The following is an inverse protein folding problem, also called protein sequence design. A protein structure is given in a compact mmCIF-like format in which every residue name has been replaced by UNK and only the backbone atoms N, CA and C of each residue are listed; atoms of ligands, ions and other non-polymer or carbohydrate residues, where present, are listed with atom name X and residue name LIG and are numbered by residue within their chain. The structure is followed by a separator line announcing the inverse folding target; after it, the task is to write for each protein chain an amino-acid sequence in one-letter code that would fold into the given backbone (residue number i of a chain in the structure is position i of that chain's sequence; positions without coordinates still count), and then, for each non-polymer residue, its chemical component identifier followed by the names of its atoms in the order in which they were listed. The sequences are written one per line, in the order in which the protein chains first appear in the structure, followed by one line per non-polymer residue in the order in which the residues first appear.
data_IF_912116994640
#
_entry.id   IF_912116994640
#
_cell.length_a   1.000
_cell.length_b   1.000
_cell.length_c   1.000
_cell.angle_alpha   90.00
_cell.angle_beta   90.00
_cell.angle_gamma   90.00
#
_symmetry.space_group_name_H-M   'P 1'
#
loop_
_entity.id
_entity.type
_entity.pdbx_description
1 polymer ?
#
# COMPACT_ATOMS: atom_id res chain seq x y z
N UNK A 1 5.74 -18.23 22.88
CA UNK A 1 6.27 -17.67 23.64
C UNK A 1 5.73 -16.34 22.73
N UNK A 2 5.51 -15.20 22.97
CA UNK A 2 4.99 -14.19 21.67
C UNK A 2 6.24 -13.31 21.89
N UNK A 3 6.70 -13.25 20.56
CA UNK A 3 7.61 -13.24 20.65
C UNK A 3 8.73 -11.82 20.42
N UNK A 4 7.87 -10.46 20.90
CA UNK A 4 8.68 -9.18 21.13
C UNK A 4 9.16 -8.35 19.80
N UNK A 5 8.58 -7.52 19.66
CA UNK A 5 9.07 -7.09 17.93
C UNK A 5 10.28 -6.53 17.94
N UNK A 6 10.96 -7.02 17.21
CA UNK A 6 12.61 -6.51 16.65
C UNK A 6 12.77 -5.43 16.58
N UNK A 7 11.53 -4.18 16.80
CA UNK A 7 11.46 -2.93 16.75
C UNK A 7 11.69 -2.51 18.25
N UNK A 8 11.23 -3.22 18.89
CA UNK A 8 10.83 -2.94 20.44
C UNK A 8 12.38 -3.45 21.49
N UNK A 9 13.03 -4.64 20.52
CA UNK A 9 14.27 -4.93 20.87
C UNK A 9 15.37 -3.67 20.87
N UNK A 10 15.17 -3.27 19.80
CA UNK A 10 16.44 -2.39 19.25
C UNK A 10 16.34 -1.30 20.16
N UNK A 11 15.17 -0.32 20.35
CA UNK A 11 15.24 0.60 21.15
C UNK A 11 15.52 0.12 22.82
N UNK A 12 15.17 -1.09 23.31
CA UNK A 12 15.62 -1.52 23.88
C UNK A 12 17.17 -1.57 24.65
N UNK A 13 17.83 -2.19 23.56
CA UNK A 13 19.42 -2.13 23.24
C UNK A 13 19.72 -0.51 23.43
N UNK A 14 19.35 0.42 22.17
CA UNK A 14 19.97 1.25 21.94
C UNK A 14 19.97 2.02 23.62
N UNK A 15 18.58 2.60 24.18
CA UNK A 15 18.44 3.17 25.05
C UNK A 15 19.46 2.73 26.55
N UNK A 16 20.02 1.52 26.68
CA UNK A 16 20.86 1.53 27.29
C UNK A 16 22.13 2.59 27.30
N UNK A 17 22.69 3.25 26.15
CA UNK A 17 23.51 4.53 26.43
C UNK A 17 22.91 5.88 26.50
N UNK A 18 21.56 6.00 27.05
CA UNK A 18 21.09 7.30 27.49
C UNK A 18 19.60 6.84 29.06
N UNK A 19 20.72 7.19 30.08
CA UNK A 19 20.02 6.77 31.14
C UNK A 19 19.06 7.62 31.39
N UNK A 20 18.62 9.04 30.55
CA UNK A 20 18.05 9.83 31.48
C UNK A 20 16.61 9.65 30.57
N UNK A 21 16.52 8.85 29.66
CA UNK A 21 15.49 8.59 28.66
C UNK A 21 15.04 7.47 28.98
N UNK A 22 15.51 6.61 29.64
CA UNK A 22 15.75 5.29 29.46
C UNK A 22 13.85 4.41 30.41
N UNK A 23 13.70 4.75 31.07
CA UNK A 23 12.70 4.65 32.09
C UNK A 23 11.35 4.90 31.21
N UNK A 24 11.39 6.51 30.53
CA UNK A 24 10.30 6.31 30.14
C UNK A 24 10.33 5.76 28.38
N UNK A 25 11.37 5.51 27.90
CA UNK A 25 11.55 4.37 26.71
C UNK A 25 10.65 2.89 26.92
N UNK A 26 11.26 2.63 28.15
CA UNK A 26 10.43 0.93 29.01
C UNK A 26 9.09 1.11 28.63
N UNK A 27 8.74 2.17 29.31
CA UNK A 27 7.32 2.71 29.65
C UNK A 27 6.70 2.56 28.51
N UNK A 28 7.20 3.13 27.64
CA UNK A 28 6.89 3.58 25.74
C UNK A 28 6.64 2.07 25.06
N UNK A 29 7.78 1.32 25.17
CA UNK A 29 7.89 -0.38 24.71
C UNK A 29 6.59 -1.01 25.11
N UNK A 30 6.71 -1.19 26.33
CA UNK A 30 5.78 -2.07 27.20
C UNK A 30 4.18 -1.13 26.89
N UNK A 31 3.74 -0.48 26.66
CA UNK A 31 2.84 0.11 26.11
C UNK A 31 2.47 -0.32 24.11
N UNK A 32 3.45 -0.32 23.76
CA UNK A 32 3.29 -0.30 22.13
C UNK A 32 3.49 -1.96 22.41
N UNK A 33 4.09 -3.03 23.06
CA UNK A 33 4.01 -4.27 23.11
C UNK A 33 2.74 -4.66 23.66
N UNK A 34 2.26 -4.40 24.34
CA UNK A 34 0.57 -4.34 24.79
C UNK A 34 -0.32 -3.87 23.81
N UNK A 35 -0.54 -2.87 22.66
CA UNK A 35 -1.35 -2.72 21.65
C UNK A 35 -0.98 -3.41 20.42
N UNK A 36 0.72 -4.02 20.38
CA UNK A 36 0.55 -5.48 19.06
C UNK A 36 0.07 -6.47 19.30
N UNK A 37 -0.20 -6.73 21.10
CA UNK A 37 -0.71 -8.52 21.44
C UNK A 37 -2.49 -7.94 21.39
N UNK A 38 -2.57 -6.88 21.69
CA UNK A 38 -4.05 -6.68 21.67
C UNK A 38 -4.90 -6.60 20.19
N UNK A 39 -3.65 -6.85 19.23
CA UNK A 39 -4.37 -6.49 17.66
C UNK A 39 -5.26 -4.96 17.25
N UNK A 40 -5.11 -4.45 18.25
CA UNK A 40 -5.62 -3.09 17.70
C UNK A 40 -5.80 -2.62 16.66
N UNK A 41 -6.85 -2.43 15.71
CA UNK A 41 -6.78 -1.72 14.19
C UNK A 41 -6.08 -0.30 14.14
N UNK A 42 -5.29 0.12 13.35
CA UNK A 42 -4.82 0.97 13.09
C UNK A 42 -5.37 2.40 13.18
N UNK A 43 -6.50 2.38 13.14
CA UNK A 43 -7.70 3.83 13.62
C UNK A 43 -7.95 3.75 15.06
N UNK A 44 -7.40 2.91 15.59
CA UNK A 44 -7.86 3.29 17.47
C UNK A 44 -6.74 2.54 18.42
N UNK A 45 -5.57 3.14 18.03
CA UNK A 45 -4.30 3.07 18.62
C UNK A 45 -4.35 3.96 19.96
N UNK A 46 -5.47 4.39 20.43
CA UNK A 46 -5.83 5.44 21.68
C UNK A 46 -4.80 6.03 22.81
N UNK A 47 -4.10 6.55 22.81
CA UNK A 47 -2.99 6.94 23.70
C UNK A 47 -1.83 7.08 23.64
N UNK A 48 -1.77 6.74 21.64
CA UNK A 48 -0.28 7.03 21.15
C UNK A 48 -0.18 8.11 21.17
N UNK A 49 -0.83 9.64 21.10
CA UNK A 49 -1.22 10.77 21.12
C UNK A 49 -0.07 11.32 21.96
N UNK A 50 -0.25 11.19 23.37
CA UNK A 50 0.24 11.20 24.45
C UNK A 50 1.91 10.93 24.34
N UNK A 51 2.04 9.46 23.85
CA UNK A 51 3.43 9.57 23.73
C UNK A 51 4.42 9.82 23.03
N UNK A 52 3.56 10.41 21.74
CA UNK A 52 4.33 11.05 20.92
C UNK A 52 4.46 12.56 20.78
N UNK A 53 4.00 13.08 22.20
CA UNK A 53 4.51 14.53 22.20
C UNK A 53 5.71 14.59 23.43
N UNK A 54 6.13 13.89 23.66
CA UNK A 54 7.47 13.69 24.50
C UNK A 54 8.56 13.82 23.16
N UNK A 55 9.07 14.95 23.27
CA UNK A 55 10.56 15.43 22.00
C UNK A 55 11.59 14.61 22.20
N UNK A 56 12.13 14.66 23.83
CA UNK A 56 13.38 13.75 23.55
C UNK A 56 12.96 12.15 23.23
N UNK A 57 12.10 11.96 23.70
CA UNK A 57 11.92 10.31 23.57
C UNK A 57 11.79 9.87 21.71
N UNK A 58 11.13 11.31 21.24
CA UNK A 58 10.77 11.00 19.65
C UNK A 58 11.72 10.92 18.86
N UNK A 59 12.97 11.75 19.11
CA UNK A 59 13.46 12.04 19.08
C UNK A 59 14.47 10.85 18.80
N UNK A 60 14.93 10.34 19.99
CA UNK A 60 15.96 8.93 20.43
C UNK A 60 14.91 8.13 19.21
N UNK A 61 13.58 7.79 19.33
CA UNK A 61 12.95 6.59 18.90
C UNK A 61 13.20 7.35 16.99
N UNK A 62 12.94 8.20 16.66
CA UNK A 62 13.08 8.39 15.10
C UNK A 62 14.86 8.62 14.61
N UNK A 63 15.64 8.64 15.70
CA UNK A 63 16.76 8.56 15.77
C UNK A 63 17.31 7.21 15.31
N UNK A 64 16.75 6.18 16.08
CA UNK A 64 17.07 4.72 16.46
C UNK A 64 16.75 3.73 15.31
N UNK A 65 15.70 4.38 14.74
CA UNK A 65 15.21 3.87 13.59
C UNK A 65 15.74 4.04 11.95
N UNK A 66 16.32 5.11 12.43
CA UNK A 66 17.08 5.82 10.86
C UNK A 66 17.83 5.47 10.90
N UNK A 67 18.36 4.66 12.08
CA UNK A 67 19.71 4.24 11.99
C UNK A 67 20.00 2.05 11.34
N UNK A 68 18.94 1.90 11.41
CA UNK A 68 18.55 0.80 10.68
C UNK A 68 18.69 0.63 9.16
N UNK A 69 19.56 -0.63 8.51
CA UNK A 69 20.06 -0.74 7.53
C UNK A 69 18.72 -0.49 6.53
N UNK A 70 17.59 -0.98 6.61
CA UNK A 70 16.69 -1.08 5.92
C UNK A 70 15.30 -0.40 6.46
N UNK A 71 14.40 0.36 5.58
CA UNK A 71 13.17 0.84 6.41
C UNK A 71 12.18 0.08 7.24
N UNK A 72 11.81 0.44 8.05
CA UNK A 72 10.48 -0.49 8.90
C UNK A 72 9.65 -1.48 7.61
N UNK A 73 9.50 -2.66 7.72
CA UNK A 73 8.19 -3.16 7.07
C UNK A 73 7.27 -3.74 7.68
N UNK A 74 6.37 -4.71 7.16
CA UNK A 74 5.02 -5.64 7.55
C UNK A 74 6.07 -6.74 7.82
N UNK A 75 7.27 -6.80 7.50
CA UNK A 75 8.21 -7.83 8.61
C UNK A 75 8.40 -7.99 9.74
N UNK A 76 7.50 -6.96 10.60
CA UNK A 76 7.70 -6.81 11.60
C UNK A 76 6.83 -6.28 12.29
N UNK A 77 6.84 -7.05 13.58
CA UNK A 77 5.37 -6.97 13.61
C UNK A 77 4.80 -5.90 14.62
N UNK A 78 5.82 -5.21 14.73
CA UNK A 78 5.46 -3.79 15.47
C UNK A 78 5.15 -2.63 14.43
N UNK A 79 5.58 -3.16 13.18
CA UNK A 79 5.69 -1.85 12.18
C UNK A 79 4.63 -0.97 12.19
N UNK A 80 2.95 -1.12 12.34
CA UNK A 80 2.27 -0.67 12.34
C UNK A 80 2.15 0.60 13.36
N UNK A 81 2.15 0.47 14.77
CA UNK A 81 2.58 0.91 15.79
C UNK A 81 3.40 1.91 15.85
N UNK A 82 4.62 1.44 15.06
CA UNK A 82 6.15 2.28 15.58
C UNK A 82 5.87 3.61 14.46
N UNK A 83 5.23 2.73 12.79
CA UNK A 83 4.73 4.10 11.99
C UNK A 83 3.61 5.37 12.47
N UNK A 84 2.78 4.78 12.81
CA UNK A 84 1.81 5.46 13.95
C UNK A 84 2.60 6.47 14.61
N UNK A 85 3.40 6.19 15.35
CA UNK A 85 4.13 6.85 16.51
C UNK A 85 4.81 8.16 16.10
N UNK A 86 6.07 7.59 15.14
CA UNK A 86 6.73 8.54 14.54
C UNK A 86 5.58 9.18 13.56
N UNK A 87 4.66 9.24 12.74
CA UNK A 87 3.77 9.96 12.31
C UNK A 87 2.80 10.93 13.64
N UNK A 88 2.81 10.39 14.45
CA UNK A 88 1.77 11.21 15.46
C UNK A 88 2.94 12.39 16.07
N UNK A 89 3.54 12.30 16.20
CA UNK A 89 5.22 13.31 16.69
C UNK A 89 5.25 14.72 15.89
N UNK A 90 5.24 15.58 16.96
CA UNK A 90 5.80 16.56 15.88
C UNK A 90 7.16 17.15 15.74
N UNK A 91 8.14 16.03 16.71
CA UNK A 91 8.92 16.19 16.70
C UNK A 91 10.18 15.85 15.23
N UNK A 92 11.37 17.03 15.06
CA UNK A 92 11.27 16.88 13.83
C UNK A 92 12.41 15.89 12.79
N UNK A 93 13.32 14.69 13.85
CA UNK A 93 13.72 13.77 13.60
C UNK A 93 12.48 12.92 12.94
N UNK A 94 11.95 12.64 13.75
CA UNK A 94 10.10 11.59 13.61
C UNK A 94 9.65 12.24 12.43
N UNK A 95 9.30 13.50 12.00
CA UNK A 95 9.03 14.08 10.56
C UNK A 95 9.90 13.73 9.16
N UNK A 96 11.26 13.70 9.94
CA UNK A 96 12.49 13.47 8.73
C UNK A 96 12.22 11.87 7.97
N UNK A 97 12.26 11.49 9.45
CA UNK A 97 12.25 9.75 9.27
C UNK A 97 10.73 9.53 8.81
N UNK A 98 9.48 9.47 9.21
CA UNK A 98 8.70 9.92 7.76
C UNK A 98 8.21 10.14 6.58
N UNK A 99 9.22 11.14 6.57
CA UNK A 99 9.65 11.40 5.08
C UNK A 99 10.61 10.36 3.92
N UNK A 100 11.69 9.90 4.66
CA UNK A 100 12.51 8.81 4.09
C UNK A 100 11.71 7.57 4.26
N UNK A 101 10.93 7.75 5.02
CA UNK A 101 10.37 6.09 4.61
C UNK A 101 9.02 6.54 3.44
N UNK A 102 8.72 7.24 3.39
CA UNK A 102 7.41 7.34 1.95
C UNK A 102 9.04 7.24 0.45
N UNK A 103 9.97 8.42 0.66
CA UNK A 103 10.93 7.84 -0.16
C UNK A 103 11.49 6.05 -0.98
N UNK A 104 11.88 5.44 1.16
CA UNK A 104 11.71 4.29 0.54
C UNK A 104 10.98 3.93 -0.21
N UNK A 105 10.05 3.32 0.41
CA UNK A 105 8.60 2.48 -0.15
C UNK A 105 8.13 3.00 -1.50
N UNK A 106 8.44 4.15 -1.99
CA UNK A 106 8.59 4.46 -4.01
C UNK A 106 9.50 4.00 -4.50
N UNK A 107 10.97 3.98 -3.79
CA UNK A 107 11.91 3.51 -4.96
C UNK A 107 11.77 2.15 -5.07
N UNK A 108 11.13 1.08 -3.33
CA UNK A 108 11.94 -0.23 -3.50
C UNK A 108 10.60 -0.45 -3.97
N UNK A 109 9.11 -0.20 -4.21
CA UNK A 109 7.62 -0.48 -4.26
C UNK A 109 7.16 -1.26 -2.96
N UNK A 110 7.36 -1.06 -1.97
CA UNK A 110 6.50 -1.48 -0.39
C UNK A 110 5.04 -0.74 -1.03
N UNK A 111 4.12 -1.57 -1.67
CA UNK A 111 2.78 -0.74 -1.99
C UNK A 111 2.18 -0.85 -0.71
N UNK A 112 2.35 -1.75 0.29
CA UNK A 112 1.72 -2.15 1.42
C UNK A 112 1.95 -0.83 2.63
N UNK A 113 2.61 -0.61 3.07
CA UNK A 113 3.98 0.52 3.74
C UNK A 113 3.33 2.29 3.32
N UNK A 114 3.32 1.90 1.83
CA UNK A 114 2.91 3.18 1.34
C UNK A 114 1.19 3.41 1.37
N UNK A 115 0.69 2.37 1.61
CA UNK A 115 -0.82 2.42 1.97
C UNK A 115 -1.27 2.59 2.93
N UNK A 116 -0.33 1.83 4.35
CA UNK A 116 -0.27 2.54 5.17
C UNK A 116 0.01 3.91 6.24
N UNK A 117 1.20 4.33 5.44
CA UNK A 117 1.14 6.06 5.25
C UNK A 117 0.30 6.90 5.11
N UNK A 118 -0.55 6.53 3.52
CA UNK A 118 -1.46 6.59 3.21
C UNK A 118 -2.75 6.99 4.27
N UNK A 119 -3.32 5.78 4.86
CA UNK A 119 -3.79 5.60 5.78
C UNK A 119 -3.78 6.45 7.19
N UNK A 120 -2.78 6.53 7.91
CA UNK A 120 -2.42 7.57 8.70
C UNK A 120 -2.83 9.07 8.49
N UNK A 121 -2.43 9.45 7.08
CA UNK A 121 -2.94 10.73 6.50
C UNK A 121 -4.14 10.82 6.29
N UNK A 122 -5.04 9.93 6.55
CA UNK A 122 -6.03 10.07 6.20
C UNK A 122 -7.57 9.97 7.56
N UNK A 123 -6.47 9.31 8.66
CA UNK A 123 -7.08 8.94 9.62
C UNK A 123 -7.37 10.33 10.24
N UNK A 124 -5.88 11.07 10.34
CA UNK A 124 -5.12 12.13 11.16
C UNK A 124 -5.37 13.77 10.14
N UNK A 125 -6.14 14.16 9.43
CA UNK A 125 -6.18 14.87 8.09
C UNK A 125 -5.99 16.57 8.62
N UNK A 126 -5.86 16.69 9.98
CA UNK A 126 -5.37 18.03 10.99
C UNK A 126 -4.12 18.89 11.20
N UNK A 127 -3.38 16.76 10.78
CA UNK A 127 -2.05 16.99 11.21
C UNK A 127 -1.17 18.11 9.61
N UNK A 128 -1.15 19.50 9.65
CA UNK A 128 -0.68 20.09 8.67
C UNK A 128 0.74 20.12 8.48
N UNK A 129 1.66 19.68 9.44
CA UNK A 129 3.09 19.22 9.46
C UNK A 129 3.60 18.25 8.60
N UNK A 130 2.61 17.14 8.17
CA UNK A 130 2.95 16.12 7.40
C UNK A 130 2.51 16.86 6.13
N UNK A 131 2.00 17.77 5.46
CA UNK A 131 1.42 17.87 4.26
C UNK A 131 2.82 17.87 3.42
N UNK A 132 3.97 18.06 3.56
CA UNK A 132 5.09 17.14 2.63
C UNK A 132 5.30 15.93 2.46
N UNK A 133 4.69 14.77 3.20
CA UNK A 133 4.62 13.66 3.02
C UNK A 133 3.59 13.30 2.18
N UNK A 134 2.28 14.03 2.57
CA UNK A 134 0.48 14.13 1.97
C UNK A 134 0.91 14.34 0.45
N UNK A 135 1.77 15.87 -0.32
CA UNK A 135 2.43 16.11 -0.93
C UNK A 135 2.47 14.95 -2.43
N UNK A 136 3.62 14.61 -1.55
CA UNK A 136 4.78 13.56 -2.56
C UNK A 136 4.29 12.28 -2.73
N UNK A 137 3.02 11.91 -1.36
CA UNK A 137 2.56 10.66 -1.55
C UNK A 137 1.53 11.24 -2.89
N UNK A 138 0.61 11.81 -2.92
CA UNK A 138 -0.18 12.38 -4.34
C UNK A 138 0.38 12.98 -4.70
N UNK A 139 1.56 12.84 -5.41
CA UNK A 139 2.35 13.39 -6.52
C UNK A 139 2.45 12.29 -7.16
N UNK A 140 3.08 10.90 -6.33
CA UNK A 140 3.19 9.52 -6.68
C UNK A 140 2.09 8.77 -7.51
N UNK A 141 1.18 9.00 -6.79
CA UNK A 141 -0.28 8.62 -7.27
C UNK A 141 -1.07 9.38 -8.53
N UNK A 142 -0.56 10.33 -8.55
CA UNK A 142 -0.84 11.11 -9.75
C UNK A 142 0.04 10.02 -11.25
N UNK A 143 1.00 10.05 -10.83
CA UNK A 143 2.66 9.76 -11.54
C UNK A 143 2.01 8.34 -12.17
N UNK A 144 1.78 7.65 -10.74
CA UNK A 144 1.18 5.87 -11.17
C UNK A 144 -0.40 5.72 -12.29
N UNK A 145 -1.42 6.78 -11.68
CA UNK A 145 -2.22 7.21 -13.02
C UNK A 145 -1.76 7.20 -14.19
N UNK A 146 -0.79 8.18 -14.86
CA UNK A 146 -0.27 8.76 -15.99
C UNK A 146 0.80 7.65 -16.51
N UNK A 147 1.60 6.82 -16.24
CA UNK A 147 2.04 5.66 -16.59
C UNK A 147 1.14 4.60 -16.78
N UNK A 148 0.04 4.03 -16.09
CA UNK A 148 -1.29 3.26 -16.71
C UNK A 148 -2.30 3.78 -17.90
N UNK A 149 -1.57 4.59 -18.82
CA UNK A 149 -2.44 4.84 -19.70
C UNK A 149 -3.91 3.82 -20.39
N UNK A 150 -4.94 3.56 -20.56
CA UNK A 150 -5.75 2.59 -20.76
C UNK A 150 -5.16 1.79 -21.82
N UNK A 151 -5.09 0.42 -21.34
CA UNK A 151 -4.62 -0.75 -22.53
C UNK A 151 -5.83 -1.10 -23.58
N UNK A 152 -5.30 0.67 -24.63
CA UNK A 152 -5.68 0.49 -25.92
C UNK A 152 -4.45 0.47 -26.90
N UNK A 153 -4.39 -0.89 -27.51
CA UNK A 153 -3.05 -1.17 -27.79
C UNK A 153 -1.57 -1.57 -27.60
N UNK A 154 -1.25 -2.82 -28.09
CA UNK A 154 0.02 -3.59 -27.83
C UNK A 154 1.03 -2.39 -27.75
N UNK A 155 2.21 -2.78 -26.53
CA UNK A 155 2.97 -2.09 -26.34
C UNK A 155 4.02 -2.41 -27.71
N UNK A 156 4.11 -1.69 -28.72
CA UNK A 156 5.22 -2.57 -29.87
C UNK A 156 6.52 -1.38 -29.65
N UNK A 157 7.28 -1.80 -28.92
CA UNK A 157 8.43 -1.23 -28.30
C UNK A 157 8.90 0.07 -29.37
N UNK A 158 9.25 0.91 -29.24
CA UNK A 158 9.80 1.59 -30.10
C UNK A 158 10.99 1.51 -30.95
N UNK A 159 10.67 1.41 -32.59
CA UNK A 159 11.44 0.54 -32.83
C UNK A 159 12.93 1.57 -33.35
N UNK A 160 14.32 1.48 -32.53
CA UNK A 160 15.47 2.28 -32.68
C UNK A 160 16.24 2.71 -31.45
N UNK A 161 15.47 2.51 -30.44
CA UNK A 161 16.16 2.47 -29.04
C UNK A 161 17.68 1.73 -28.98
N UNK A 162 19.00 2.03 -29.30
CA UNK A 162 20.06 1.23 -28.94
C UNK A 162 20.09 1.04 -27.59
N UNK A 163 20.75 -0.69 -27.79
CA UNK A 163 21.29 -1.30 -26.29
C UNK A 163 21.67 -0.54 -25.55
N UNK A 164 22.12 0.28 -25.06
CA UNK A 164 23.59 1.02 -24.22
C UNK A 164 22.91 1.92 -23.14
N UNK A 165 21.04 2.52 -23.47
CA UNK A 165 20.86 3.81 -22.41
C UNK A 165 19.79 2.97 -21.36
N UNK A 166 20.00 1.68 -21.28
CA UNK A 166 18.43 1.04 -20.22
C UNK A 166 20.33 0.20 -19.40
N UNK A 167 20.54 0.75 -18.63
CA UNK A 167 21.14 -0.44 -17.34
C UNK A 167 21.30 0.11 -16.04
N UNK A 168 20.21 0.75 -15.44
CA UNK A 168 19.91 0.93 -14.11
C UNK A 168 18.77 0.90 -13.50
N UNK A 169 17.45 1.21 -13.89
CA UNK A 169 16.11 0.83 -14.09
C UNK A 169 15.47 0.22 -14.33
N UNK A 170 15.61 -1.58 -13.98
CA UNK A 170 14.72 -2.70 -13.69
C UNK A 170 15.24 -3.74 -12.96
N UNK A 171 15.23 -3.14 -11.93
CA UNK A 171 15.22 -4.16 -10.89
C UNK A 171 13.37 -3.87 -10.73
N UNK A 172 13.02 -5.53 -10.72
CA UNK A 172 11.54 -5.22 -10.69
C UNK A 172 10.93 -4.51 -9.93
N UNK A 173 11.11 -3.04 -9.96
CA UNK A 173 10.24 -2.17 -8.57
C UNK A 173 8.87 -2.95 -8.80
N UNK A 174 7.83 -3.51 -7.97
CA UNK A 174 6.93 -3.76 -8.02
C UNK A 174 6.19 -2.49 -8.09
N UNK A 175 5.35 -2.67 -9.04
CA UNK A 175 4.23 -1.27 -9.34
C UNK A 175 3.05 -1.84 -8.30
N UNK A 176 2.53 -0.17 -7.91
CA UNK A 176 1.08 -0.57 -7.42
C UNK A 176 0.02 -0.80 -8.28
N UNK A 177 -0.82 -2.40 -7.96
CA UNK A 177 -2.28 -2.70 -8.26
C UNK A 177 -3.01 -1.53 -8.74
N UNK A 178 -4.04 -2.05 -9.19
CA UNK A 178 -4.91 -0.74 -9.37
C UNK A 178 -5.81 -0.71 -8.44
N UNK A 179 -6.18 -1.91 -7.22
CA UNK A 179 -6.67 -2.13 -6.12
C UNK A 179 -6.38 -1.18 -5.34
N UNK A 180 -4.54 -1.25 -5.14
CA UNK A 180 -4.19 -0.79 -4.43
C UNK A 180 -4.20 0.93 -4.42
N UNK A 181 -3.59 1.35 -5.87
CA UNK A 181 -4.02 2.80 -6.46
C UNK A 181 -5.36 3.31 -5.90
N UNK A 182 -6.23 2.79 -6.10
CA UNK A 182 -7.91 3.28 -5.50
C UNK A 182 -7.65 3.43 -4.12
N UNK A 183 -7.26 2.48 -3.39
CA UNK A 183 -7.40 2.37 -1.76
C UNK A 183 -6.49 3.80 -1.68
N UNK A 184 -4.92 4.18 -2.44
CA UNK A 184 -4.27 5.52 -1.74
C UNK A 184 -5.45 6.46 -2.15
N UNK A 185 -5.98 6.82 -3.35
CA UNK A 185 -6.87 8.02 -4.11
C UNK A 185 -7.91 8.14 -3.14
N UNK A 186 -8.27 6.91 -2.43
CA UNK A 186 -9.53 7.30 -1.40
C UNK A 186 -8.93 7.41 0.49
N UNK A 187 -7.47 7.72 0.78
CA UNK A 187 -6.92 7.82 2.08
C UNK A 187 -6.55 8.94 2.12
N UNK A 188 -5.79 9.36 0.69
CA UNK A 188 -5.76 10.67 0.27
C UNK A 188 -6.64 11.88 -0.06
N UNK A 189 -8.06 11.56 -0.24
CA UNK A 189 -9.26 12.74 -0.31
C UNK A 189 -8.93 12.98 -1.97
N UNK A 190 -8.19 12.21 -2.92
CA UNK A 190 -8.46 12.71 -3.88
C UNK A 190 -9.42 12.04 -4.93
N UNK A 191 -10.39 11.76 -3.97
CA UNK A 191 -11.83 11.18 -4.77
C UNK A 191 -12.75 12.39 -4.83
N UNK A 192 -13.40 12.82 -6.10
CA UNK A 192 -15.10 13.68 -5.72
C UNK A 192 -15.75 13.06 -5.52
N UNK A 193 -16.01 11.84 -5.40
CA UNK A 193 -17.58 11.03 -5.34
C UNK A 193 -17.17 9.72 -4.81
N UNK A 194 -17.58 10.28 -2.93
CA UNK A 194 -16.59 9.23 -1.73
C UNK A 194 -17.67 8.44 -1.41
N UNK A 195 -19.01 8.50 -1.87
CA UNK A 195 -20.06 7.78 -1.62
C UNK A 195 -19.94 6.51 -2.44
N UNK A 196 -19.60 7.11 -4.10
CA UNK A 196 -19.68 6.03 -5.29
C UNK A 196 -18.44 5.26 -4.63
N UNK A 197 -17.42 5.86 -4.32
CA UNK A 197 -15.94 5.05 -4.35
C UNK A 197 -16.08 4.24 -2.68
N UNK A 198 -16.59 4.34 -1.67
CA UNK A 198 -16.98 3.82 -0.37
C UNK A 198 -17.98 2.63 -1.07
N UNK A 199 -18.76 2.45 -1.73
CA UNK A 199 -19.61 1.28 -2.34
C UNK A 199 -19.10 0.54 -3.07
N UNK A 200 -18.28 1.27 -3.63
CA UNK A 200 -17.60 0.15 -5.31
C UNK A 200 -16.05 -0.20 -4.32
N UNK A 201 -15.68 0.54 -3.31
CA UNK A 201 -14.47 -0.54 -2.59
C UNK A 201 -14.73 -1.35 -1.48
N UNK A 202 -16.16 -1.16 -1.10
CA UNK A 202 -16.96 -2.68 -0.03
C UNK A 202 -17.29 -3.86 -1.52
N UNK A 203 -17.71 -3.51 -2.13
CA UNK A 203 -18.59 -4.74 -3.22
C UNK A 203 -17.47 -5.21 -4.43
N UNK A 204 -16.60 -4.39 -4.67
CA UNK A 204 -15.78 -4.66 -6.40
C UNK A 204 -15.46 -6.15 -6.08
N UNK A 205 -14.99 -6.80 -4.86
CA UNK A 205 -14.94 -8.18 -4.58
C UNK A 205 -14.87 -9.06 -5.17
N UNK A 206 -16.45 -8.73 -4.58
CA UNK A 206 -17.77 -9.36 -5.13
C UNK A 206 -18.55 -9.41 -6.36
N UNK A 207 -18.10 -8.55 -6.98
CA UNK A 207 -18.52 -8.47 -8.20
C UNK A 207 -18.17 -9.07 -9.37
N UNK A 208 -19.04 -9.52 -9.94
CA UNK A 208 -19.09 -11.01 -11.23
C UNK A 208 -18.49 -9.77 -12.24
N UNK A 209 -19.70 -8.86 -12.88
CA UNK A 209 -19.56 -7.87 -13.64
C UNK A 209 -19.76 -6.38 -13.14
N UNK A 210 -20.12 -5.41 -14.53
CA UNK A 210 -20.15 -4.34 -13.97
C UNK A 210 -21.36 -4.00 -14.10
N UNK A 211 -22.71 -5.00 -14.61
CA UNK A 211 -23.95 -4.75 -14.11
C UNK A 211 -23.81 -5.19 -12.91
N UNK A 212 -23.36 -6.52 -12.15
CA UNK A 212 -23.66 -6.86 -10.73
C UNK A 212 -23.03 -6.07 -9.81
N UNK A 213 -21.89 -5.39 -10.37
CA UNK A 213 -21.04 -4.09 -9.58
C UNK A 213 -22.00 -2.75 -9.24
N UNK A 214 -22.62 -2.70 -10.47
CA UNK A 214 -23.58 -1.77 -10.33
C UNK A 214 -25.17 -1.24 -9.67
N UNK A 215 -25.24 -2.76 -9.41
CA UNK A 215 -26.48 -3.07 -8.75
C UNK A 215 -26.21 -3.44 -7.00
N UNK A 216 -24.94 -4.05 -6.34
CA UNK A 216 -24.32 -3.95 -5.35
C UNK A 216 -24.21 -2.42 -4.44
N UNK A 217 -23.77 -1.34 -5.87
CA UNK A 217 -23.62 0.07 -5.89
C UNK A 217 -24.95 1.09 -5.62
N UNK A 218 -25.94 -0.11 -5.81
CA UNK A 218 -27.26 0.67 -5.66
C UNK A 218 -27.64 2.18 -6.64
N UNK A 219 -27.07 1.93 -7.84
CA UNK A 219 -27.05 2.50 -9.16
C UNK A 219 -27.66 1.76 -10.79
N UNK A 220 -28.67 2.61 -11.21
CA UNK A 220 -28.61 2.07 -12.32
C UNK A 220 -27.56 1.50 -13.07
N UNK A 221 -27.20 0.95 -14.29
CA UNK A 221 -25.95 0.74 -15.36
C UNK A 221 -25.45 2.06 -15.58
N UNK A 222 -26.39 2.80 -16.63
CA UNK A 222 -26.30 4.41 -17.04
C UNK A 222 -25.56 4.93 -16.00
N UNK A 223 -26.12 5.26 -14.98
CA UNK A 223 -25.75 6.44 -14.10
C UNK A 223 -24.15 5.73 -13.34
N UNK A 224 -24.42 4.37 -13.21
CA UNK A 224 -22.91 4.03 -12.22
C UNK A 224 -21.62 4.17 -13.71
N UNK A 225 -22.17 3.81 -14.91
CA UNK A 225 -20.87 3.76 -16.00
C UNK A 225 -20.33 5.28 -15.80
N UNK A 226 -21.65 6.15 -15.75
CA UNK A 226 -21.10 7.72 -15.76
C UNK A 226 -20.75 8.35 -15.02
N UNK A 227 -20.83 8.10 -13.74
CA UNK A 227 -20.06 8.57 -12.40
C UNK A 227 -19.07 7.80 -12.37
N UNK A 228 -19.29 6.48 -12.33
CA UNK A 228 -17.76 5.76 -12.60
C UNK A 228 -16.58 6.40 -13.68
N UNK A 229 -16.89 6.62 -14.73
CA UNK A 229 -15.79 7.37 -15.51
C UNK A 229 -15.85 8.64 -15.04
N UNK A 230 -16.13 9.38 -15.00
CA UNK A 230 -16.33 10.77 -13.83
C UNK A 230 -15.13 10.83 -12.81
N UNK A 231 -15.25 9.84 -12.23
CA UNK A 231 -14.54 9.63 -10.83
C UNK A 231 -13.04 8.89 -11.22
N UNK A 232 -13.35 7.47 -11.71
CA UNK A 232 -11.94 6.64 -12.01
C UNK A 232 -11.49 6.55 -12.94
N UNK A 233 -12.15 7.58 -14.08
CA UNK A 233 -11.25 7.47 -15.66
C UNK A 233 -11.14 6.74 -16.55
N UNK A 234 -11.79 5.86 -15.96
CA UNK A 234 -11.65 4.46 -16.57
C UNK A 234 -13.22 3.47 -16.97
N UNK A 235 -13.51 2.87 -17.71
CA UNK A 235 -14.83 2.53 -17.73
C UNK A 235 -14.84 1.29 -16.51
N UNK A 236 -16.19 0.89 -15.70
CA UNK A 236 -15.37 -0.19 -15.02
C UNK A 236 -15.67 -1.97 -15.05
N UNK A 237 -15.72 -1.37 -16.60
CA UNK A 237 -15.45 -3.17 -17.25
C UNK A 237 -13.45 -3.08 -17.27
N UNK A 238 -13.13 -2.26 -17.59
CA UNK A 238 -11.90 -2.31 -18.16
C UNK A 238 -10.88 -1.89 -16.97
N UNK A 239 -11.79 -1.40 -15.38
CA UNK A 239 -11.67 -1.42 -14.25
C UNK A 239 -10.79 -2.83 -13.13
N UNK A 240 -12.43 -2.77 -13.45
CA UNK A 240 -12.64 -4.81 -13.17
C UNK A 240 -11.39 -5.83 -13.55
N UNK A 241 -11.21 -5.69 -15.03
CA UNK A 241 -10.25 -6.71 -15.75
C UNK A 241 -8.82 -6.14 -15.24
N UNK A 242 -8.63 -4.92 -15.22
CA UNK A 242 -6.89 -4.77 -14.40
C UNK A 242 -7.19 -5.09 -13.44
N UNK A 243 -8.07 -5.19 -12.63
CA UNK A 243 -8.29 -5.40 -10.82
C UNK A 243 -8.04 -7.28 -11.17
N UNK A 244 -8.12 -8.02 -12.10
CA UNK A 244 -7.84 -9.53 -12.29
C UNK A 244 -6.71 -9.60 -12.53
N UNK A 245 -6.57 -9.21 -13.54
CA UNK A 245 -5.11 -9.10 -14.16
C UNK A 245 -4.15 -8.97 -12.78
N UNK A 246 -4.02 -8.29 -11.60
CA UNK A 246 -3.41 -7.78 -10.99
C UNK A 246 -3.33 -8.92 -9.84
N UNK A 247 -4.46 -9.60 -9.70
CA UNK A 247 -4.78 -10.67 -8.87
C UNK A 247 -4.37 -12.06 -8.97
N UNK A 248 -4.60 -12.25 -10.63
CA UNK A 248 -3.64 -13.16 -10.85
C UNK A 248 -2.28 -13.33 -11.11
N UNK A 249 -1.56 -12.32 -11.94
CA UNK A 249 0.21 -11.92 -11.38
C UNK A 249 0.19 -12.44 -9.89
N UNK A 250 -0.45 -11.60 -9.27
CA UNK A 250 0.21 -12.01 -7.76
C UNK A 250 0.20 -13.45 -7.19
N UNK A 251 -0.74 -14.18 -7.49
CA UNK A 251 -1.32 -15.24 -7.25
C UNK A 251 -0.36 -16.08 -7.90
N UNK A 252 -0.15 -15.99 -9.28
CA UNK A 252 0.97 -16.72 -9.86
C UNK A 252 2.02 -16.72 -9.19
N UNK A 253 2.91 -15.81 -8.73
CA UNK A 253 4.11 -15.41 -8.61
C UNK A 253 4.55 -15.15 -7.08
N UNK A 254 3.49 -15.14 -6.61
CA UNK A 254 3.78 -15.04 -5.30
C UNK A 254 3.06 -16.43 -3.84
N UNK A 255 2.50 -17.34 -4.93
CA UNK A 255 2.22 -18.60 -4.29
C UNK A 255 2.57 -19.67 -4.99
N UNK A 256 2.09 -20.77 -4.39
CA UNK A 256 2.29 -22.13 -5.38
C UNK A 256 0.93 -22.63 -5.35
N UNK A 257 -0.03 -21.96 -5.29
CA UNK A 257 -1.82 -22.87 -5.40
C UNK A 257 -1.67 -23.52 -6.79
N UNK A 258 -2.16 -24.19 -6.58
CA UNK A 258 -2.71 -25.30 -8.65
C UNK A 258 -3.47 -24.37 -8.92
N UNK A 259 -3.02 -24.27 -10.17
CA UNK A 259 -3.94 -23.21 -11.73
C UNK A 259 -5.21 -23.50 -11.30
N UNK A 260 -6.05 -24.36 -10.98
CA UNK A 260 -7.28 -24.64 -10.77
C UNK A 260 -7.45 -24.14 -9.65
N UNK A 261 -7.20 -23.78 -8.63
CA UNK A 261 -7.68 -22.78 -7.67
C UNK A 261 -7.11 -21.34 -8.05
N UNK A 262 -6.34 -21.19 -8.22
CA UNK A 262 -5.84 -19.37 -9.23
C UNK A 262 -7.12 -19.01 -9.93
N UNK A 263 -7.66 -20.28 -10.63
CA UNK A 263 -8.59 -20.02 -11.65
C UNK A 263 -10.05 -19.83 -10.87
N UNK A 264 -10.12 -20.51 -10.17
CA UNK A 264 -11.42 -19.69 -9.16
C UNK A 264 -11.65 -19.21 -8.25
N UNK A 265 -10.46 -18.50 -7.72
CA UNK A 265 -10.28 -17.40 -6.53
C UNK A 265 -10.11 -16.27 -7.49
N UNK A 266 -9.73 -16.30 -8.88
CA UNK A 266 -10.08 -14.87 -9.69
C UNK A 266 -10.96 -15.18 -10.51
N UNK A 267 -12.22 -16.19 -10.15
CA UNK A 267 -13.32 -16.02 -10.73
C UNK A 267 -13.58 -16.58 -12.60
N UNK A 268 -12.83 -17.34 -12.88
CA UNK A 268 -12.57 -17.85 -14.21
C UNK A 268 -13.14 -19.51 -13.56
N UNK A 269 -14.12 -19.91 -15.25
CA UNK A 269 -15.07 -20.60 -14.86
C UNK A 269 -14.41 -21.92 -15.51
N UNK A 270 -13.06 -22.05 -15.95
CA UNK A 270 -12.37 -23.24 -15.68
C UNK A 270 -10.57 -22.37 -15.96
N UNK A 271 -9.73 -23.70 -15.77
CA UNK A 271 -8.17 -23.27 -15.94
C UNK A 271 -7.81 -22.82 -17.14
N UNK A 272 -8.43 -23.79 -18.60
CA UNK A 272 -8.19 -23.25 -19.88
C UNK A 272 -8.88 -21.58 -20.26
N UNK A 273 -9.82 -20.91 -19.64
CA UNK A 273 -10.14 -19.50 -19.54
C UNK A 273 -9.04 -18.70 -19.16
N UNK A 274 -8.15 -19.46 -17.50
CA UNK A 274 -7.26 -18.44 -16.78
C UNK A 274 -6.24 -18.81 -18.26
N UNK A 275 -5.62 -19.88 -19.20
CA UNK A 275 -4.57 -19.86 -19.77
C UNK A 275 -4.78 -19.05 -20.83
N UNK A 276 -6.15 -19.00 -21.77
CA UNK A 276 -6.87 -17.97 -22.69
C UNK A 276 -6.50 -16.37 -21.88
N UNK A 277 -6.65 -16.05 -20.80
CA UNK A 277 -6.58 -14.82 -20.27
C UNK A 277 -5.14 -14.21 -20.06
N UNK A 278 -4.34 -15.22 -19.04
CA UNK A 278 -2.88 -15.00 -19.24
C UNK A 278 -2.19 -14.77 -20.55
N UNK A 279 -2.25 -16.08 -21.90
CA UNK A 279 -1.80 -15.23 -22.96
C UNK A 279 -2.05 -14.20 -23.38
N UNK A 280 -3.45 -13.79 -23.23
CA UNK A 280 -4.31 -12.36 -23.97
C UNK A 280 -3.82 -11.19 -22.99
N UNK A 281 -3.29 -11.45 -22.25
CA UNK A 281 -3.33 -10.05 -21.30
C UNK A 281 -1.61 -9.71 -20.84
N UNK A 282 -1.04 -11.19 -20.70
CA UNK A 282 0.46 -11.04 -20.40
C UNK A 282 1.73 -11.98 -21.18
N UNK A 283 0.82 -12.27 -22.32
CA UNK A 283 1.77 -12.87 -23.46
C UNK A 283 2.62 -14.14 -23.22
N UNK A 284 2.12 -14.45 -22.10
CA UNK A 284 2.38 -16.23 -21.31
C UNK A 284 1.51 -16.98 -20.67
N UNK A 285 1.74 -18.25 -20.60
CA UNK A 285 0.69 -19.16 -20.22
C UNK A 285 1.02 -18.93 -18.22
N UNK A 286 -0.10 -19.39 -17.71
CA UNK A 286 -0.10 -19.09 -16.15
C UNK A 286 1.21 -20.39 -15.56
N UNK A 287 1.89 -21.40 -16.24
CA UNK A 287 2.81 -22.28 -16.07
C UNK A 287 3.94 -21.22 -16.29
N UNK A 288 4.14 -20.70 -17.71
CA UNK A 288 5.39 -19.96 -17.73
C UNK A 288 5.89 -18.64 -16.67
N UNK A 289 4.35 -17.77 -16.23
CA UNK A 289 4.83 -16.67 -15.47
C UNK A 289 4.88 -17.26 -13.81
N UNK A 290 4.63 -18.47 -13.57
CA UNK A 290 5.35 -18.71 -12.33
C UNK A 290 6.73 -18.92 -12.26
N UNK A 291 7.47 -19.61 -13.73
CA UNK A 291 8.72 -19.68 -13.75
C UNK A 291 9.75 -18.66 -13.62
N UNK A 292 8.99 -16.99 -13.76
CA UNK A 292 9.54 -16.13 -14.17
C UNK A 292 9.44 -15.25 -12.74
#
# INVERSE_FOLDING_TARGET
METTSTLSKELLRAVAAEPEIAEKVQALVETMEGMIRSKQDAGEFAGLEQLAEDGRVMRFVADTLNKLPEAVTYSDKGFEVYVMLVALSREDAALRYVFRLSSWYINYGCNRELLYLCRILHIYPERGYLNGVYNRLAQYVQQMKRKRPHCTKSEELPKGATELEIPIARAKIKEMTGEELLQAEVYLGMVKNKRLVEKVTKHYMKAKNTGHLADLCGYSLSTFRRLFREEFRTTPHEWLKGLRKDKVKNLLTQTDLPLLEVAEVCGFVSQSYLTEFCQMNFGASPGEIRKN
#
